data_IF_430069443232
#
_entry.id   IF_430069443232
#
_cell.length_a   1.000
_cell.length_b   1.000
_cell.length_c   1.000
_cell.angle_alpha   90.00
_cell.angle_beta   90.00
_cell.angle_gamma   90.00
#
_symmetry.space_group_name_H-M   'P 1'
#
loop_
_entity.id
_entity.type
_entity.pdbx_description
1 polymer ?
#
# COMPACT_ATOMS: atom_id res chain seq x y z
N UNK A 1 45.28 -5.38 -7.88
CA UNK A 1 45.12 -5.50 -9.42
C UNK A 1 43.74 -7.04 -8.57
N UNK A 2 42.63 -6.41 -8.48
CA UNK A 2 41.28 -6.95 -9.49
C UNK A 2 41.04 -7.94 -9.37
N UNK A 3 39.92 -8.70 -9.61
CA UNK A 3 38.43 -8.28 -9.43
C UNK A 3 37.30 -9.18 -8.57
N UNK A 4 36.54 -8.37 -7.99
CA UNK A 4 35.08 -9.22 -7.93
C UNK A 4 34.30 -8.89 -9.35
N UNK A 5 33.64 -10.27 -9.29
CA UNK A 5 32.67 -9.90 -9.99
C UNK A 5 31.10 -10.39 -9.20
N UNK A 6 29.61 -9.91 -9.00
CA UNK A 6 29.01 -8.86 -9.67
C UNK A 6 27.76 -8.61 -9.13
N UNK A 7 27.41 -7.08 -8.94
CA UNK A 7 26.17 -7.18 -8.97
C UNK A 7 25.29 -7.47 -9.51
N UNK A 8 23.78 -7.82 -9.21
CA UNK A 8 22.49 -7.24 -9.67
C UNK A 8 21.73 -9.04 -10.44
N UNK A 9 20.91 -9.30 -9.66
CA UNK A 9 19.59 -9.29 -10.46
C UNK A 9 18.50 -8.77 -9.76
N UNK A 10 17.78 -7.94 -10.60
CA UNK A 10 16.94 -6.78 -10.30
C UNK A 10 15.79 -7.88 -11.44
N UNK A 11 14.62 -7.87 -10.52
CA UNK A 11 13.47 -8.04 -11.07
C UNK A 11 13.11 -9.43 -11.44
N UNK A 12 13.02 -10.22 -10.38
CA UNK A 12 11.90 -11.50 -9.78
C UNK A 12 10.74 -11.01 -9.52
N UNK A 13 9.69 -11.01 -9.92
CA UNK A 13 8.53 -10.63 -9.55
C UNK A 13 8.00 -11.70 -9.16
N UNK A 14 7.91 -12.17 -7.51
CA UNK A 14 7.18 -12.85 -6.63
C UNK A 14 6.11 -13.26 -7.21
N UNK A 15 5.91 -14.51 -8.06
CA UNK A 15 4.91 -15.21 -8.83
C UNK A 15 4.16 -16.05 -7.44
N UNK A 16 3.63 -15.64 -6.63
CA UNK A 16 2.56 -16.67 -5.70
C UNK A 16 1.53 -17.21 -6.35
N UNK A 17 1.98 -19.02 -6.55
CA UNK A 17 0.85 -19.43 -6.95
C UNK A 17 0.17 -19.80 -5.73
N UNK A 18 -1.02 -18.73 -5.20
CA UNK A 18 -2.13 -18.94 -5.19
C UNK A 18 -3.27 -20.15 -4.87
N UNK A 19 -2.25 -21.59 -4.39
CA UNK A 19 -3.08 -22.88 -4.82
C UNK A 19 -4.19 -22.57 -3.44
N UNK A 20 -5.51 -22.58 -3.92
CA UNK A 20 -6.48 -22.97 -2.67
C UNK A 20 -6.49 -22.68 -1.54
N UNK A 21 -6.20 -20.90 -0.85
CA UNK A 21 -6.97 -20.82 0.28
C UNK A 21 -8.18 -20.56 -0.11
N UNK A 22 -9.30 -20.95 0.61
CA UNK A 22 -10.67 -20.98 0.35
C UNK A 22 -11.03 -19.19 1.22
N UNK A 23 -11.63 -18.86 0.68
CA UNK A 23 -12.43 -17.45 1.20
C UNK A 23 -13.45 -18.26 2.57
N UNK A 24 -12.96 -18.15 3.52
CA UNK A 24 -14.20 -18.84 4.71
C UNK A 24 -15.25 -18.20 4.12
N UNK A 25 -16.30 -19.40 4.63
CA UNK A 25 -17.66 -19.53 4.28
C UNK A 25 -18.20 -17.72 4.80
N UNK A 26 -17.95 -17.26 5.74
CA UNK A 26 -17.50 -15.86 6.11
C UNK A 26 -17.74 -14.64 4.99
N UNK A 27 -17.43 -15.13 3.66
CA UNK A 27 -16.44 -13.92 2.69
C UNK A 27 -17.84 -13.74 1.40
N UNK A 28 -18.71 -15.03 1.72
CA UNK A 28 -19.30 -15.39 0.44
C UNK A 28 -20.93 -14.45 -0.10
N UNK A 29 -20.68 -13.51 0.29
CA UNK A 29 -21.70 -12.21 0.27
C UNK A 29 -21.25 -11.16 -0.18
N UNK A 30 -20.17 -10.78 -0.18
CA UNK A 30 -19.67 -9.39 -0.62
C UNK A 30 -19.16 -9.35 -1.94
N UNK A 31 -20.22 -8.64 -2.17
CA UNK A 31 -19.84 -7.54 -3.55
C UNK A 31 -20.84 -6.61 -4.01
N UNK A 32 -19.95 -5.61 -2.91
CA UNK A 32 -20.11 -4.06 -3.47
C UNK A 32 -19.50 -3.36 -2.83
N UNK A 33 -18.46 -2.65 -3.21
CA UNK A 33 -17.47 -1.78 -2.58
C UNK A 33 -18.10 -1.11 -1.50
N UNK A 34 -17.73 -1.31 -0.55
CA UNK A 34 -18.33 -0.69 1.43
C UNK A 34 -17.59 0.95 0.91
N UNK A 35 -18.21 1.61 1.50
CA UNK A 35 -17.91 3.16 0.90
C UNK A 35 -16.50 3.58 1.19
N UNK A 36 -15.59 3.99 0.24
CA UNK A 36 -14.13 4.57 0.65
C UNK A 36 -14.15 5.22 1.94
N UNK A 37 -13.47 4.76 3.17
CA UNK A 37 -13.13 5.58 4.28
C UNK A 37 -12.65 6.97 4.09
N UNK A 38 -13.49 7.91 4.09
CA UNK A 38 -13.41 8.75 3.76
C UNK A 38 -12.47 10.05 4.24
N UNK A 39 -12.09 9.99 5.74
CA UNK A 39 -11.48 10.70 6.74
C UNK A 39 -10.40 10.14 6.37
N UNK A 40 -10.29 9.09 6.13
CA UNK A 40 -8.41 8.17 6.25
C UNK A 40 -8.58 8.38 4.24
N UNK A 41 -8.68 8.55 3.63
CA UNK A 41 -8.42 9.05 2.30
C UNK A 41 -8.28 10.63 2.25
N UNK A 42 -9.10 11.14 2.77
CA UNK A 42 -8.92 12.75 2.69
C UNK A 42 -7.83 13.56 4.02
N UNK A 43 -6.96 12.35 4.33
CA UNK A 43 -5.90 12.55 5.11
C UNK A 43 -4.84 12.56 4.36
N UNK A 44 -4.77 12.03 3.48
CA UNK A 44 -3.34 11.56 3.01
C UNK A 44 -3.57 12.13 1.15
N UNK A 45 -5.03 12.68 0.57
CA UNK A 45 -4.96 12.91 -0.37
C UNK A 45 -5.74 14.27 -0.75
N UNK A 46 -4.97 14.74 -1.68
CA UNK A 46 -5.85 15.90 -2.71
C UNK A 46 -6.97 15.39 -3.44
N UNK A 47 -8.06 16.36 -3.60
CA UNK A 47 -9.04 16.00 -4.38
C UNK A 47 -8.42 16.22 -5.75
N UNK A 48 -8.86 15.12 -6.94
CA UNK A 48 -9.80 14.41 -6.86
C UNK A 48 -9.21 13.07 -6.94
N UNK A 49 -9.80 11.92 -5.97
CA UNK A 49 -9.56 10.46 -6.12
C UNK A 49 -10.17 9.87 -7.33
N UNK A 50 -8.78 9.12 -8.02
CA UNK A 50 -9.21 8.56 -9.17
C UNK A 50 -9.16 6.85 -9.09
N UNK A 51 -10.30 6.21 -9.60
CA UNK A 51 -10.49 5.02 -9.36
C UNK A 51 -9.37 4.27 -10.09
N UNK A 52 -9.48 3.42 -9.99
CA UNK A 52 -8.15 2.65 -11.13
C UNK A 52 -9.31 1.58 -11.69
N UNK A 53 -9.44 1.19 -12.87
CA UNK A 53 -10.08 -0.04 -13.32
C UNK A 53 -9.54 -1.37 -13.20
N UNK A 54 -10.64 -2.32 -12.37
CA UNK A 54 -10.24 -3.71 -12.07
C UNK A 54 -10.47 -4.81 -13.25
N UNK A 55 -9.59 -5.42 -13.48
CA UNK A 55 -8.73 -5.76 -12.90
C UNK A 55 -7.34 -4.66 -13.15
N UNK A 56 -6.62 -4.62 -11.93
CA UNK A 56 -5.50 -3.59 -11.99
C UNK A 56 -4.88 -4.48 -12.47
N UNK A 57 -3.39 -3.76 -13.46
CA UNK A 57 -2.26 -4.92 -13.89
C UNK A 57 -1.13 -4.81 -12.40
N UNK A 58 -1.48 -3.77 -11.88
CA UNK A 58 0.14 -3.22 -10.43
C UNK A 58 -0.27 -3.87 -9.11
N UNK A 59 -2.16 -4.09 -9.53
CA UNK A 59 -2.76 -4.85 -7.90
C UNK A 59 -3.92 -6.08 -8.58
N UNK A 60 -2.95 -7.13 -8.94
CA UNK A 60 -3.93 -8.24 -9.46
C UNK A 60 -4.49 -8.70 -8.56
N UNK A 61 -4.74 -8.84 -7.03
CA UNK A 61 -5.03 -9.15 -5.46
C UNK A 61 -5.89 -8.46 -5.20
N UNK A 62 -5.86 -6.70 -5.36
CA UNK A 62 -7.02 -5.99 -4.97
C UNK A 62 -8.05 -6.43 -5.69
N UNK A 63 -9.39 -5.95 -4.39
CA UNK A 63 -10.83 -6.49 -5.21
C UNK A 63 -11.31 -5.00 -5.43
N UNK A 64 -10.37 -3.88 -4.96
CA UNK A 64 -10.47 -2.68 -5.73
C UNK A 64 -9.60 -1.47 -5.36
N UNK A 65 -9.02 -0.71 -6.28
CA UNK A 65 -8.04 0.33 -5.74
C UNK A 65 -8.24 1.67 -6.65
N UNK A 66 -7.87 2.71 -6.22
CA UNK A 66 -7.61 4.02 -6.53
C UNK A 66 -6.85 4.17 -5.90
N UNK A 67 -5.81 5.99 -6.87
CA UNK A 67 -4.81 6.68 -6.54
C UNK A 67 -5.43 7.90 -6.42
N UNK A 68 -4.45 8.79 -5.51
CA UNK A 68 -4.68 10.33 -5.57
C UNK A 68 -2.88 10.89 -5.58
N UNK A 69 -3.42 12.37 -5.72
CA UNK A 69 -1.74 13.34 -5.42
C UNK A 69 -1.63 13.38 -3.92
N UNK A 70 -0.79 13.13 -2.89
CA UNK A 70 -0.58 12.83 -2.14
C UNK A 70 -0.59 14.47 -1.13
N UNK A 71 -1.58 14.61 -0.32
CA UNK A 71 -1.55 16.14 0.90
C UNK A 71 -0.18 16.86 0.95
N UNK A 72 0.60 15.62 1.90
CA UNK A 72 2.05 16.31 2.01
C UNK A 72 3.07 15.92 0.56
N UNK A 73 3.23 17.28 0.76
CA UNK A 73 4.17 17.04 -0.91
C UNK A 73 5.99 17.05 0.21
N UNK A 74 6.92 15.91 0.35
CA UNK A 74 7.70 15.98 1.01
C UNK A 74 8.83 16.87 0.12
N UNK A 75 9.20 17.86 0.60
CA UNK A 75 10.52 18.88 0.05
C UNK A 75 9.89 19.60 -1.58
N UNK A 76 8.65 19.78 -1.40
CA UNK A 76 7.60 20.48 -2.47
C UNK A 76 7.52 19.58 -3.77
N UNK A 77 8.07 18.54 -3.18
CA UNK A 77 8.10 17.50 -4.81
C UNK A 77 6.47 16.64 -4.41
N UNK A 78 6.32 16.14 -6.25
CA UNK A 78 4.71 15.46 -5.82
C UNK A 78 5.14 14.10 -5.68
N UNK A 79 4.10 13.49 -4.88
CA UNK A 79 4.14 12.05 -4.40
C UNK A 79 2.51 11.52 -4.81
N UNK A 80 2.14 10.40 -4.61
CA UNK A 80 1.07 9.55 -5.06
C UNK A 80 1.17 8.74 -3.67
N UNK A 81 -0.29 8.62 -3.53
CA UNK A 81 -0.84 7.73 -2.38
C UNK A 81 -1.54 6.77 -3.52
N UNK A 82 -1.36 5.60 -3.64
CA UNK A 82 -2.17 4.43 -4.02
C UNK A 82 -3.44 3.73 -2.53
N UNK A 83 -4.15 3.25 -2.05
CA UNK A 83 -4.68 2.94 -1.70
C UNK A 83 -5.79 1.70 -2.19
N UNK A 84 -6.31 0.58 -1.38
CA UNK A 84 -6.72 -0.66 -1.82
C UNK A 84 -7.01 -1.98 -1.02
N UNK A 85 -8.37 -2.50 -1.69
CA UNK A 85 -9.10 -3.53 -0.56
C UNK A 85 -8.46 -4.67 -0.93
N UNK A 86 -7.92 -5.57 -0.03
CA UNK A 86 -7.63 -7.00 -0.28
C UNK A 86 -8.42 -7.68 0.87
N UNK A 87 -8.23 -9.15 0.40
CA UNK A 87 -8.92 -10.32 1.12
C UNK A 87 -8.38 -10.85 2.16
N UNK A 88 -7.08 -10.27 1.95
CA UNK A 88 -5.92 -11.02 3.34
C UNK A 88 -4.73 -10.12 3.13
N UNK A 89 -3.41 -9.82 4.18
CA UNK A 89 -2.29 -9.26 4.48
C UNK A 89 -1.54 -9.84 3.15
N UNK A 90 -1.25 -11.35 2.67
CA UNK A 90 0.04 -11.96 1.76
C UNK A 90 -0.50 -11.24 0.76
N UNK A 91 -1.98 -11.32 0.16
CA UNK A 91 -1.87 -10.67 -1.04
C UNK A 91 -1.10 -9.45 -1.39
N UNK A 92 -1.86 -8.38 -0.24
CA UNK A 92 -1.41 -7.23 -0.63
C UNK A 92 0.52 -6.88 -0.20
N UNK A 93 1.07 -7.58 1.01
CA UNK A 93 2.54 -7.29 0.82
C UNK A 93 3.41 -8.25 -0.43
N UNK A 94 2.51 -9.12 -1.45
CA UNK A 94 3.18 -9.13 -2.81
C UNK A 94 3.26 -8.21 -3.98
N UNK A 95 1.80 -7.44 -3.61
CA UNK A 95 1.47 -6.90 -5.10
C UNK A 95 2.43 -5.46 -4.33
N UNK A 96 2.29 -4.97 -3.51
CA UNK A 96 3.38 -3.91 -3.03
C UNK A 96 5.06 -4.00 -3.09
N UNK A 97 5.16 -4.93 -2.48
CA UNK A 97 6.48 -5.50 -3.04
C UNK A 97 6.95 -5.50 -4.93
N UNK A 98 5.91 -6.16 -5.41
CA UNK A 98 6.12 -6.65 -6.66
C UNK A 98 6.08 -5.59 -7.75
N UNK A 99 5.79 -4.21 -6.79
CA UNK A 99 5.54 -2.58 -7.28
C UNK A 99 6.71 -1.48 -6.82
N UNK A 100 7.23 -2.15 -6.01
CA UNK A 100 8.51 -1.46 -5.40
C UNK A 100 7.68 -0.03 -4.59
N UNK A 101 6.26 -0.82 -3.99
CA UNK A 101 5.95 0.13 -2.38
C UNK A 101 6.98 0.19 -1.68
N UNK A 102 7.34 1.26 -0.95
CA UNK A 102 8.08 1.57 0.05
C UNK A 102 7.63 1.73 1.59
N UNK A 103 6.60 2.22 1.74
CA UNK A 103 5.90 2.73 2.59
C UNK A 103 4.43 2.28 2.86
N UNK A 104 3.86 1.74 3.59
CA UNK A 104 2.28 1.35 3.35
C UNK A 104 1.68 1.63 5.12
N UNK A 105 0.54 1.55 5.14
CA UNK A 105 -0.17 1.42 6.44
C UNK A 105 -1.73 0.32 5.93
N UNK A 106 -1.78 -0.35 6.45
CA UNK A 106 -3.51 -0.74 6.66
C UNK A 106 -4.07 -1.04 7.85
N UNK A 107 -5.52 -1.43 7.55
CA UNK A 107 -6.24 -1.75 8.24
C UNK A 107 -7.52 -2.92 7.90
N UNK A 108 -8.05 -2.69 8.92
CA UNK A 108 -9.81 -3.49 8.54
C UNK A 108 -10.79 -2.40 8.52
N UNK A 109 -11.46 -2.47 7.25
CA UNK A 109 -12.55 -1.41 7.38
C UNK A 109 -14.04 -2.29 6.81
N UNK A 110 -14.99 -2.42 7.83
CA UNK A 110 -16.09 -2.98 7.10
C UNK A 110 -15.98 -4.76 6.89
N UNK A 111 -14.76 -5.47 7.42
CA UNK A 111 -14.54 -6.07 7.11
C UNK A 111 -13.50 -6.90 5.89
N UNK A 112 -13.06 -5.44 5.39
CA UNK A 112 -11.86 -5.52 4.27
C UNK A 112 -10.51 -5.24 4.98
N UNK A 113 -9.95 -5.68 4.25
CA UNK A 113 -8.32 -4.91 4.68
C UNK A 113 -8.15 -4.06 3.68
N UNK A 114 -8.22 -3.00 4.29
CA UNK A 114 -7.42 -1.77 3.15
C UNK A 114 -6.21 -1.29 3.63
N UNK A 115 -5.26 -1.23 2.74
CA UNK A 115 -3.74 -0.59 2.31
C UNK A 115 -3.96 0.93 1.85
N UNK A 116 -3.20 1.63 2.52
CA UNK A 116 -2.45 2.72 1.71
C UNK A 116 -1.05 2.75 1.82
N UNK A 117 -0.55 3.28 0.44
CA UNK A 117 0.87 3.01 -0.23
C UNK A 117 1.52 3.69 -1.04
N UNK A 118 2.49 4.35 -0.88
CA UNK A 118 3.69 5.20 -1.58
C UNK A 118 5.14 4.53 -1.86
N UNK A 119 5.42 5.12 -2.75
CA UNK A 119 6.83 4.84 -3.40
C UNK A 119 7.31 6.49 -3.15
N UNK A 120 7.14 7.13 -2.47
CA UNK A 120 7.74 8.48 -2.02
C UNK A 120 8.59 7.76 -0.96
N UNK A 121 9.87 8.29 -1.48
CA UNK A 121 11.51 7.91 -0.82
C UNK A 121 11.64 9.07 0.72
N UNK A 122 10.92 10.08 1.00
CA UNK A 122 10.99 10.60 1.87
C UNK A 122 10.82 9.47 3.17
N UNK A 123 11.29 10.41 4.06
CA UNK A 123 11.90 9.78 5.66
C UNK A 123 11.35 11.02 6.52
N UNK A 124 10.78 10.86 7.73
CA UNK A 124 10.62 11.47 9.03
C UNK A 124 11.55 10.84 9.98
N UNK A 125 12.39 11.07 10.87
CA UNK A 125 12.32 10.36 11.90
C UNK A 125 11.31 10.85 13.27
N UNK A 126 10.47 10.01 13.43
CA UNK A 126 9.71 10.11 14.63
C UNK A 126 11.10 10.18 15.76
N UNK A 127 10.18 11.99 16.93
CA UNK A 127 11.14 12.26 17.92
C UNK A 127 11.33 11.51 18.66
N UNK A 128 10.05 10.45 19.00
CA UNK A 128 9.79 9.64 19.85
C UNK A 128 10.48 8.07 19.53
N UNK A 129 10.69 7.62 18.44
CA UNK A 129 11.21 6.54 17.93
C UNK A 129 12.18 6.96 17.15
N UNK A 130 13.44 5.73 17.32
CA UNK A 130 14.72 5.33 16.12
C UNK A 130 13.60 5.04 15.13
N UNK A 131 13.01 5.00 14.64
CA UNK A 131 12.37 4.45 13.64
C UNK A 131 11.92 5.42 12.22
N UNK A 132 12.14 5.52 11.31
CA UNK A 132 11.96 6.25 9.91
C UNK A 132 10.63 5.57 9.83
N UNK A 133 9.47 6.76 9.34
CA UNK A 133 8.36 7.21 8.80
C UNK A 133 7.97 7.74 7.59
N UNK A 134 7.16 7.09 6.65
CA UNK A 134 6.92 8.45 5.49
C UNK A 134 5.88 9.47 6.25
N UNK A 135 6.36 10.74 6.03
CA UNK A 135 5.10 12.09 5.61
C UNK A 135 4.54 11.84 5.02
N UNK A 136 4.16 10.86 3.97
CA UNK A 136 3.09 10.90 3.43
C UNK A 136 1.54 10.20 3.56
N UNK A 137 2.18 8.79 4.84
CA UNK A 137 1.52 8.53 4.90
C UNK A 137 1.19 8.60 6.66
N UNK A 138 2.05 9.22 7.21
CA UNK A 138 2.02 9.99 8.85
C UNK A 138 0.80 10.35 8.95
N UNK A 139 0.20 10.80 8.17
CA UNK A 139 -1.62 11.79 8.69
C UNK A 139 -2.24 10.38 9.13
N UNK A 140 -2.22 9.20 8.71
CA UNK A 140 -3.18 8.30 9.18
C UNK A 140 -3.02 7.72 10.79
N UNK A 141 -1.64 7.87 11.38
CA UNK A 141 -1.97 7.70 12.57
C UNK A 141 -2.65 8.34 13.29
N UNK A 142 -3.07 9.35 13.31
CA UNK A 142 -4.64 9.72 14.32
C UNK A 142 -5.42 8.76 13.54
N UNK A 143 -5.59 8.08 13.18
CA UNK A 143 -6.82 7.17 12.77
C UNK A 143 -6.20 6.01 13.55
N UNK A 144 -5.14 5.91 14.19
CA UNK A 144 -4.58 4.64 15.08
C UNK A 144 -3.84 3.99 13.89
N UNK A 145 -3.30 3.75 12.52
CA UNK A 145 -2.62 3.66 11.79
C UNK A 145 -0.91 3.77 12.48
N UNK A 146 -0.44 2.20 12.08
CA UNK A 146 1.42 2.18 12.03
C UNK A 146 0.96 2.07 10.33
N UNK A 147 2.12 3.24 10.42
CA UNK A 147 3.36 3.40 9.25
C UNK A 147 4.87 2.25 9.19
N UNK A 148 4.61 1.56 8.31
CA UNK A 148 5.19 0.38 8.24
C UNK A 148 6.61 0.81 6.65
N UNK A 149 7.13 -0.05 6.61
CA UNK A 149 8.68 -0.05 5.59
C UNK A 149 8.48 -1.36 5.04
N UNK A 150 9.25 -1.48 3.34
CA UNK A 150 9.65 -2.72 2.89
C UNK A 150 8.78 -3.78 3.10
N UNK A 151 7.40 -3.77 1.83
CA UNK A 151 6.56 -4.68 2.25
C UNK A 151 7.00 -5.47 1.82
N UNK A 152 6.73 -7.18 1.28
CA UNK A 152 7.14 -8.37 1.36
C UNK A 152 7.06 -9.21 2.28
N UNK A 153 6.81 -10.63 1.92
CA UNK A 153 6.95 -12.02 2.64
C UNK A 153 7.93 -12.66 3.29
#
# INVERSE_FOLDING_TARGET
MSNLPGFGRRGERVALRLHNLPPGDEFASINRVAQWPTDWIAAVCEPPVYHLRAPNARFPHATASAVCKARVQPNGEYAEVVFAFFTAELPMQVDLFNNNYKWYAFAYDHGEMITFATYCDAEVVDPNSSFSESPVLQPLERFGFNIYSRPGP
#
